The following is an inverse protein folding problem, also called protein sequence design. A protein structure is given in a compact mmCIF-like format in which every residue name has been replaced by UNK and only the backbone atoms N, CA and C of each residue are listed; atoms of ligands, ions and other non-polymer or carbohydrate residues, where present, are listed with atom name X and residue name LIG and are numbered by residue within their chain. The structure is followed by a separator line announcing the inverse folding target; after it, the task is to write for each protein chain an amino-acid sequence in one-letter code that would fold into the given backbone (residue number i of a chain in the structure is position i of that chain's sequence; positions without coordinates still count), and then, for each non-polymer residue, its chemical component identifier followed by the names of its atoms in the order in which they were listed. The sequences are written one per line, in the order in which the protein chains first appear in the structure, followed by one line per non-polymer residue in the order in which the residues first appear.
data_IF_727209098116
#
_entry.id   IF_727209098116
#
_cell.length_a   1.000
_cell.length_b   1.000
_cell.length_c   1.000
_cell.angle_alpha   90.00
_cell.angle_beta   90.00
_cell.angle_gamma   90.00
#
_symmetry.space_group_name_H-M   'P 1'
#
loop_
_entity.id
_entity.type
_entity.pdbx_description
1 polymer ?
#
# COMPACT_ATOMS: atom_id res chain seq x y z
N UNK A 1 30.23 -25.57 21.93
CA UNK A 1 30.97 -25.09 20.82
C UNK A 1 28.86 -24.44 20.40
N UNK A 2 28.60 -24.76 20.85
CA UNK A 2 26.79 -23.87 20.48
C UNK A 2 26.36 -22.45 21.26
N UNK A 3 26.99 -22.13 22.12
CA UNK A 3 26.31 -20.90 23.04
C UNK A 3 26.99 -19.66 22.70
N UNK A 4 28.11 -19.55 21.53
CA UNK A 4 28.93 -18.55 21.12
C UNK A 4 27.99 -18.01 19.89
N UNK A 5 27.51 -19.34 18.84
CA UNK A 5 26.57 -18.94 18.04
C UNK A 5 25.42 -18.42 17.87
N UNK A 6 24.73 -18.41 19.42
CA UNK A 6 23.17 -17.73 19.88
C UNK A 6 23.76 -16.44 20.26
N UNK A 7 24.99 -16.58 20.84
CA UNK A 7 25.10 -14.70 21.63
C UNK A 7 25.44 -14.02 19.78
N UNK A 8 25.99 -14.24 18.97
CA UNK A 8 26.44 -13.91 18.04
C UNK A 8 24.98 -12.84 17.25
N UNK A 9 24.22 -13.90 17.09
CA UNK A 9 22.85 -13.93 16.45
C UNK A 9 22.14 -12.45 17.12
N UNK A 10 22.54 -13.17 19.11
CA UNK A 10 21.56 -12.05 19.88
C UNK A 10 22.30 -10.45 19.60
N UNK A 11 23.16 -10.38 19.37
CA UNK A 11 23.70 -9.18 18.98
C UNK A 11 23.56 -8.78 17.94
N UNK A 12 23.40 -9.42 16.65
CA UNK A 12 22.97 -9.04 15.56
C UNK A 12 21.08 -8.11 15.68
N UNK A 13 20.60 -9.22 16.42
CA UNK A 13 19.38 -8.71 16.80
C UNK A 13 18.95 -7.28 17.31
N UNK A 14 19.94 -7.09 18.31
CA UNK A 14 19.95 -6.06 19.30
C UNK A 14 20.47 -5.01 18.77
N UNK A 15 21.58 -5.05 17.68
CA UNK A 15 21.85 -4.07 16.53
C UNK A 15 21.16 -3.85 15.64
N UNK A 16 19.75 -4.83 14.90
CA UNK A 16 18.76 -4.07 14.55
C UNK A 16 17.60 -3.09 15.15
N UNK A 17 17.58 -3.76 16.56
CA UNK A 17 16.33 -3.14 16.84
C UNK A 17 16.81 -2.06 17.36
N UNK A 18 18.10 -1.14 17.97
CA UNK A 18 18.45 -0.14 18.02
C UNK A 18 18.40 0.64 16.82
N UNK A 19 18.45 0.42 15.22
CA UNK A 19 18.31 0.74 14.35
C UNK A 19 16.75 1.46 14.16
N UNK A 20 16.01 0.27 14.46
CA UNK A 20 14.80 0.52 14.20
C UNK A 20 13.93 1.33 15.45
N UNK A 21 14.55 1.18 16.21
CA UNK A 21 14.00 2.29 17.86
C UNK A 21 14.52 3.83 17.05
N UNK A 22 15.61 4.00 16.28
CA UNK A 22 16.15 5.40 16.12
C UNK A 22 14.97 5.84 14.71
N UNK A 23 14.48 5.46 14.33
CA UNK A 23 13.32 5.42 13.15
C UNK A 23 12.74 6.69 13.59
N UNK A 24 12.69 7.51 12.82
CA UNK A 24 11.84 8.87 13.41
C UNK A 24 10.41 8.97 12.69
N UNK A 25 9.47 9.00 13.83
CA UNK A 25 8.02 8.87 13.62
C UNK A 25 7.22 10.19 13.60
N UNK A 26 6.11 9.75 12.43
CA UNK A 26 5.37 11.12 12.65
C UNK A 26 4.41 11.02 13.53
N UNK A 27 3.44 11.57 13.75
CA UNK A 27 2.13 11.55 14.44
C UNK A 27 1.00 10.91 13.84
N UNK A 28 0.53 10.25 14.50
CA UNK A 28 -0.68 9.09 13.49
C UNK A 28 -1.82 10.06 13.16
N UNK A 29 -2.34 11.33 13.18
CA UNK A 29 -3.05 12.09 13.26
C UNK A 29 -2.72 13.08 12.00
N UNK A 30 -1.19 12.98 11.31
CA UNK A 30 -1.01 13.58 10.55
C UNK A 30 -0.74 12.45 9.11
N UNK A 31 -0.08 11.41 9.53
CA UNK A 31 -0.19 10.32 8.79
C UNK A 31 -1.36 9.90 8.54
N UNK A 32 -2.77 9.84 9.39
CA UNK A 32 -3.86 9.90 8.65
C UNK A 32 -4.62 10.92 8.08
N UNK A 33 -4.34 11.95 7.94
CA UNK A 33 -4.74 13.69 7.23
C UNK A 33 -3.65 13.85 6.28
N UNK A 34 -2.77 13.08 5.95
CA UNK A 34 -2.33 12.68 4.34
C UNK A 34 -2.34 11.71 3.54
N UNK A 35 -2.82 10.53 4.27
CA UNK A 35 -3.63 9.46 3.89
C UNK A 35 -4.97 9.76 3.16
N UNK A 36 -5.70 10.19 3.52
CA UNK A 36 -7.27 10.95 3.39
C UNK A 36 -6.94 12.00 2.27
N UNK A 37 -6.19 13.17 2.52
CA UNK A 37 -5.82 13.95 1.58
C UNK A 37 -5.16 13.20 -0.08
N UNK A 38 -4.57 12.29 -0.15
CA UNK A 38 -4.48 11.45 -1.25
C UNK A 38 -5.46 10.74 -1.62
N UNK A 39 -6.37 10.17 -0.66
CA UNK A 39 -7.40 9.18 -1.64
C UNK A 39 -8.13 10.37 -2.32
N UNK A 40 -8.90 11.27 -1.71
CA UNK A 40 -9.82 12.74 -1.86
C UNK A 40 -9.04 13.41 -3.32
N UNK A 41 -7.84 13.64 -3.53
CA UNK A 41 -7.15 14.04 -4.64
C UNK A 41 -7.31 13.02 -5.80
N UNK A 42 -7.34 12.04 -5.27
CA UNK A 42 -7.56 10.83 -6.40
C UNK A 42 -8.75 9.96 -7.01
N UNK A 43 -9.47 10.25 -5.87
CA UNK A 43 -11.03 9.80 -5.78
C UNK A 43 -11.55 9.69 -7.30
N UNK A 44 -11.46 11.11 -7.62
CA UNK A 44 -12.37 11.16 -9.11
C UNK A 44 -11.65 10.17 -10.35
N UNK A 45 -10.31 9.80 -10.14
CA UNK A 45 -10.11 8.90 -11.12
C UNK A 45 -9.61 7.46 -11.07
N UNK A 46 -10.61 7.30 -9.34
CA UNK A 46 -10.81 5.84 -9.93
C UNK A 46 -11.57 5.11 -10.25
N UNK A 47 -11.74 4.53 -11.37
CA UNK A 47 -12.30 4.24 -11.78
C UNK A 47 -13.31 2.89 -11.34
N UNK A 48 -13.24 2.55 -10.07
CA UNK A 48 -13.99 1.24 -9.19
C UNK A 48 -14.85 2.14 -8.20
N UNK A 49 -14.20 3.58 -8.40
CA UNK A 49 -14.93 4.42 -6.88
C UNK A 49 -16.40 5.67 -7.78
N UNK A 50 -16.04 5.67 -8.65
CA UNK A 50 -16.99 6.89 -9.68
C UNK A 50 -17.86 5.95 -10.29
N UNK A 51 -17.17 5.00 -11.26
CA UNK A 51 -17.73 4.20 -12.23
C UNK A 51 -17.12 4.72 -13.29
N UNK A 52 -16.82 4.25 -14.90
CA UNK A 52 -16.46 4.29 -15.81
C UNK A 52 -17.68 4.27 -16.68
N UNK A 53 -17.98 5.43 -17.59
CA UNK A 53 -18.89 5.12 -18.95
C UNK A 53 -18.68 3.78 -19.63
N UNK A 54 -20.34 3.28 -20.06
CA UNK A 54 -20.13 1.75 -20.53
C UNK A 54 -19.04 1.75 -21.54
N UNK A 55 -18.66 2.88 -22.65
CA UNK A 55 -18.11 2.68 -23.59
C UNK A 55 -16.17 2.65 -23.72
N UNK A 56 -15.89 3.20 -21.95
CA UNK A 56 -14.70 3.67 -22.04
C UNK A 56 -13.94 1.99 -21.21
N UNK A 57 -14.95 0.74 -20.60
CA UNK A 57 -14.75 -0.12 -19.76
C UNK A 57 -13.96 -1.23 -20.81
N UNK A 58 -12.68 -1.68 -20.76
CA UNK A 58 -12.15 -2.85 -21.48
C UNK A 58 -12.58 -3.93 -21.27
N UNK A 59 -13.37 -4.26 -20.45
CA UNK A 59 -13.83 -5.21 -20.00
C UNK A 59 -15.53 -5.60 -20.36
N UNK A 60 -15.99 -4.56 -21.01
CA UNK A 60 -17.29 -4.75 -21.44
C UNK A 60 -17.32 -5.45 -22.77
N UNK A 61 -18.19 -6.70 -22.80
CA UNK A 61 -18.33 -7.34 -23.87
C UNK A 61 -19.02 -6.22 -24.96
N UNK A 62 -18.49 -6.62 -26.47
CA UNK A 62 -19.04 -5.42 -27.74
C UNK A 62 -20.59 -5.36 -27.60
N UNK A 63 -21.13 -4.78 -27.80
CA UNK A 63 -22.91 -4.74 -28.07
C UNK A 63 -22.80 -5.11 -29.64
N UNK A 64 -22.55 -6.46 -30.33
CA UNK A 64 -23.39 -6.83 -31.31
C UNK A 64 -24.01 -8.04 -31.39
N UNK A 65 -25.32 -7.75 -31.12
CA UNK A 65 -26.18 -8.58 -32.00
C UNK A 65 -26.04 -8.77 -32.87
N UNK A 66 -25.42 -9.20 -34.07
CA UNK A 66 -25.27 -9.58 -35.85
C UNK A 66 -26.75 -10.03 -35.55
N UNK A 67 -28.18 -10.06 -35.87
CA UNK A 67 -28.48 -10.68 -36.12
C UNK A 67 -28.72 -11.07 -37.97
N UNK A 68 -28.00 -13.04 -38.26
CA UNK A 68 -27.84 -13.60 -39.31
C UNK A 68 -29.32 -13.39 -40.25
#
# INVERSE_FOLDING_TARGET
MSSSASASALQRLVEQLKLEASVERIKVLQAAAELQQYCMQNACKDALLVGIPAGSNPFREPRSCALL
#
